data_IF_060290086201
#
_entry.id   IF_060290086201
#
_cell.length_a   1.000
_cell.length_b   1.000
_cell.length_c   1.000
_cell.angle_alpha   90.00
_cell.angle_beta   90.00
_cell.angle_gamma   90.00
#
_symmetry.space_group_name_H-M   'P 1'
#
loop_
_entity.id
_entity.type
_entity.pdbx_description
1 polymer ?
#
# COMPACT_ATOMS: atom_id res chain seq x y z
N UNK A 1 2.39 -9.99 -1.30
CA UNK A 1 2.28 -10.20 0.29
C UNK A 1 3.31 -11.75 0.30
N UNK A 2 3.29 -12.68 -1.04
CA UNK A 2 4.13 -13.53 -1.08
C UNK A 2 5.78 -12.96 -1.11
N UNK A 3 5.94 -12.01 -1.85
CA UNK A 3 7.52 -11.69 -1.71
C UNK A 3 7.96 -11.02 0.01
N UNK A 4 7.31 -10.75 0.64
CA UNK A 4 7.84 -10.48 2.46
C UNK A 4 7.68 -11.79 2.81
N UNK A 5 7.01 -12.77 2.70
CA UNK A 5 6.70 -13.71 3.32
C UNK A 5 7.79 -14.74 3.14
N UNK A 6 8.35 -14.32 1.44
CA UNK A 6 9.90 -15.20 1.30
C UNK A 6 10.88 -14.66 1.70
N UNK A 7 10.65 -13.12 1.91
CA UNK A 7 11.88 -12.85 2.09
C UNK A 7 12.56 -12.93 3.89
N UNK A 8 11.49 -12.73 4.59
CA UNK A 8 11.34 -12.29 6.12
C UNK A 8 11.02 -13.57 6.64
N UNK A 9 11.26 -14.26 7.52
CA UNK A 9 10.71 -15.59 8.89
C UNK A 9 9.55 -15.25 9.94
N UNK A 10 9.28 -14.33 9.86
CA UNK A 10 8.37 -13.61 11.27
C UNK A 10 7.97 -12.24 10.71
N UNK A 11 6.33 -12.63 9.73
CA UNK A 11 5.91 -11.28 8.77
C UNK A 11 4.53 -11.06 9.44
N UNK A 12 3.75 -10.43 9.69
CA UNK A 12 2.49 -9.97 10.01
C UNK A 12 2.35 -8.65 9.09
N UNK A 13 0.87 -9.02 8.68
CA UNK A 13 0.31 -7.80 7.52
C UNK A 13 -1.24 -6.92 8.30
N UNK A 14 -0.98 -6.30 8.27
CA UNK A 14 -1.75 -4.80 9.32
C UNK A 14 -2.66 -4.02 8.19
N UNK A 15 -3.88 -4.54 7.67
CA UNK A 15 -4.83 -4.55 6.85
C UNK A 15 -5.92 -2.75 7.07
N UNK A 16 -5.76 -1.80 6.90
CA UNK A 16 -6.32 -0.69 6.89
C UNK A 16 -6.80 -0.32 5.28
N UNK A 17 -8.35 -0.44 5.49
CA UNK A 17 -9.25 -0.44 4.21
C UNK A 17 -10.52 0.45 4.33
N UNK A 18 -10.83 1.11 3.63
CA UNK A 18 -12.09 1.76 3.17
C UNK A 18 -13.56 0.40 3.33
N UNK A 19 -13.08 -0.56 2.27
CA UNK A 19 -14.04 -2.08 2.14
C UNK A 19 -13.26 -2.87 2.92
N UNK A 20 -13.33 -3.06 4.19
CA UNK A 20 -12.71 -4.17 5.09
C UNK A 20 -13.43 -5.58 4.64
N UNK A 21 -15.08 -5.40 4.18
CA UNK A 21 -15.33 -6.89 4.05
C UNK A 21 -14.81 -7.42 2.73
N UNK A 22 -14.49 -6.54 1.65
CA UNK A 22 -13.82 -6.98 0.44
C UNK A 22 -12.54 -7.43 0.69
N UNK A 23 -11.87 -6.72 1.99
CA UNK A 23 -10.44 -6.94 2.21
C UNK A 23 -10.47 -8.51 2.80
N UNK A 24 -11.49 -9.04 3.43
CA UNK A 24 -11.65 -9.79 4.64
C UNK A 24 -11.95 -11.12 3.91
N UNK A 25 -12.44 -11.04 2.36
CA UNK A 25 -12.92 -11.71 1.41
C UNK A 25 -11.49 -12.22 0.52
N UNK A 26 -11.17 -11.60 0.00
CA UNK A 26 -10.19 -11.56 -0.93
C UNK A 26 -8.68 -11.75 -0.10
N UNK A 27 -8.45 -11.21 0.93
CA UNK A 27 -6.99 -11.57 1.85
C UNK A 27 -6.92 -12.54 2.76
N UNK A 28 -6.43 -13.96 2.68
CA UNK A 28 -6.32 -14.91 3.14
C UNK A 28 -4.78 -15.22 4.02
N UNK A 29 -4.60 -15.68 5.51
CA UNK A 29 -3.34 -15.61 5.75
C UNK A 29 -3.92 -16.15 7.82
N UNK A 30 -3.09 -16.58 8.50
CA UNK A 30 -3.33 -16.46 9.71
C UNK A 30 -2.09 -15.38 10.40
N UNK A 31 -1.77 -14.64 9.56
CA UNK A 31 -0.42 -13.84 9.67
C UNK A 31 -1.29 -11.55 9.55
N UNK A 32 -2.77 -12.46 9.28
CA UNK A 32 -2.69 -10.95 9.21
C UNK A 32 -3.86 -10.55 9.81
N UNK A 33 -3.83 -9.35 10.69
CA UNK A 33 -4.74 -8.37 11.09
C UNK A 33 -5.30 -6.93 10.63
N UNK A 34 -6.38 -7.17 10.53
CA UNK A 34 -7.54 -6.38 10.06
C UNK A 34 -7.60 -5.07 10.87
N UNK A 35 -7.42 -4.41 10.44
CA UNK A 35 -7.53 -2.89 11.79
C UNK A 35 -9.32 -2.40 10.84
N UNK A 36 -10.42 -1.85 12.35
CA UNK A 36 -11.21 -1.00 11.96
C UNK A 36 -11.73 -0.32 13.10
N UNK A 37 -12.97 0.43 12.23
CA UNK A 37 -13.41 1.64 13.35
C UNK A 37 -12.18 3.05 13.57
N UNK A 38 -11.35 3.01 12.41
CA UNK A 38 -10.47 4.54 13.10
C UNK A 38 -10.32 5.32 12.28
N UNK A 39 -10.01 6.44 12.38
CA UNK A 39 -10.16 7.84 11.54
C UNK A 39 -8.66 7.82 10.19
N UNK A 40 -8.78 7.86 9.17
CA UNK A 40 -8.37 8.13 8.07
C UNK A 40 -6.53 8.29 8.90
N UNK A 41 -6.39 9.36 9.37
CA UNK A 41 -5.11 9.42 10.19
C UNK A 41 -4.87 8.72 10.69
N UNK A 42 -5.66 7.62 11.92
CA UNK A 42 -5.57 6.92 12.54
C UNK A 42 -4.32 5.76 11.85
N UNK A 43 -5.20 5.10 10.74
CA UNK A 43 -4.92 4.25 9.55
C UNK A 43 -3.62 4.48 9.16
N UNK A 44 -3.89 5.63 8.68
CA UNK A 44 -2.11 6.52 8.27
C UNK A 44 -0.92 6.60 9.17
N UNK A 45 -1.17 6.84 10.39
CA UNK A 45 -0.40 6.61 11.40
C UNK A 45 0.08 5.02 11.80
N UNK A 46 -0.82 4.38 11.58
CA UNK A 46 -0.55 3.05 11.96
C UNK A 46 0.25 2.19 10.78
N UNK A 47 -0.12 2.34 9.32
CA UNK A 47 0.65 1.97 8.08
C UNK A 47 1.92 2.70 7.92
N UNK A 48 2.39 4.10 8.38
CA UNK A 48 3.65 4.63 8.58
C UNK A 48 4.74 3.87 9.59
N UNK A 49 3.90 3.49 10.26
CA UNK A 49 4.50 2.81 11.78
C UNK A 49 5.08 1.37 11.13
N UNK A 50 5.05 0.86 9.89
CA UNK A 50 5.06 -0.14 9.74
C UNK A 50 6.41 -0.73 9.46
N UNK A 51 7.11 -2.07 9.25
CA UNK A 51 8.70 -1.71 8.53
C UNK A 51 8.77 -1.50 7.19
N UNK A 52 7.20 -2.26 6.46
CA UNK A 52 7.41 -1.97 4.99
C UNK A 52 6.14 -1.86 4.98
N UNK A 53 5.63 -1.11 3.87
CA UNK A 53 4.23 -1.17 2.82
C UNK A 53 3.78 -1.56 1.61
N UNK A 54 2.10 -2.16 1.91
CA UNK A 54 1.87 -2.19 0.32
C UNK A 54 0.91 -1.53 -0.11
N UNK A 55 0.59 -0.75 -0.41
CA UNK A 55 0.04 0.45 -0.89
C UNK A 55 -0.83 0.17 -2.42
N UNK A 56 -2.03 0.83 -2.37
CA UNK A 56 -2.87 1.40 -3.66
C UNK A 56 -2.51 2.32 -4.41
N UNK A 57 -2.45 2.25 -5.94
CA UNK A 57 -2.47 3.95 -6.52
C UNK A 57 -3.50 4.64 -6.21
N UNK A 58 -3.36 5.96 -5.47
CA UNK A 58 -3.99 6.55 -4.38
C UNK A 58 -3.44 7.15 -3.75
N UNK A 59 -3.92 8.64 -3.43
CA UNK A 59 -3.48 10.01 -2.75
C UNK A 59 -3.00 9.55 -1.02
N UNK A 60 -3.84 8.57 -0.60
CA UNK A 60 -3.44 8.28 1.23
C UNK A 60 -2.68 6.93 0.89
N UNK A 61 -2.32 6.18 0.05
CA UNK A 61 -1.05 5.41 -0.57
C UNK A 61 0.20 6.33 -0.51
N UNK A 62 0.23 7.37 -1.01
CA UNK A 62 1.26 8.39 -1.17
C UNK A 62 1.89 8.68 -0.29
N UNK A 63 1.14 9.19 0.64
CA UNK A 63 1.45 9.74 1.91
C UNK A 63 2.07 8.66 2.89
N UNK A 64 0.91 7.78 2.74
CA UNK A 64 1.67 6.18 3.45
C UNK A 64 3.49 5.62 3.17
N UNK A 65 3.38 6.09 1.92
CA UNK A 65 4.66 5.41 1.18
C UNK A 65 5.63 6.68 1.87
N UNK A 66 5.39 7.83 1.23
CA UNK A 66 6.30 8.89 1.78
C UNK A 66 6.82 8.95 3.35
N UNK A 67 5.65 8.41 4.52
CA UNK A 67 6.31 8.33 5.82
C UNK A 67 6.37 7.37 6.04
N UNK A 68 6.38 5.83 5.62
CA UNK A 68 7.08 5.33 6.00
C UNK A 68 8.75 5.17 5.18
N UNK A 69 9.32 4.56 6.07
CA UNK A 69 10.83 4.11 5.98
C UNK A 69 11.52 3.23 5.33
N UNK A 70 10.88 2.22 5.31
CA UNK A 70 11.20 0.94 4.41
C UNK A 70 10.64 1.16 3.31
N UNK A 71 10.32 -0.51 2.64
CA UNK A 71 9.83 -0.62 1.05
C UNK A 71 8.54 -0.66 1.11
N UNK A 72 8.39 0.47 0.06
CA UNK A 72 6.83 0.69 -0.54
C UNK A 72 6.53 0.06 -1.79
N UNK A 73 5.45 -1.12 -2.06
CA UNK A 73 5.32 -2.16 -2.63
C UNK A 73 4.30 -1.30 -3.47
N UNK A 74 4.12 -0.71 -4.53
CA UNK A 74 3.03 -0.51 -5.37
C UNK A 74 2.89 -1.15 -6.85
N UNK A 75 1.63 -1.01 -7.30
CA UNK A 75 1.52 -1.27 -8.58
C UNK A 75 2.24 -0.26 -9.49
N UNK A 76 3.23 -1.15 -10.77
CA UNK A 76 3.67 -0.30 -11.12
C UNK A 76 3.13 1.12 -12.36
N UNK A 77 1.94 0.52 -12.56
CA UNK A 77 0.84 1.08 -14.24
C UNK A 77 0.73 2.14 -13.52
N UNK A 78 0.61 3.56 -13.94
CA UNK A 78 -0.36 4.30 -13.76
C UNK A 78 -1.60 4.04 -14.03
N UNK A 79 -2.63 4.77 -13.67
CA UNK A 79 -4.16 4.41 -14.13
C UNK A 79 -4.45 5.36 -14.99
N UNK A 80 -5.32 4.06 -16.00
CA UNK A 80 -5.55 4.57 -17.35
C UNK A 80 -5.81 6.46 -17.39
N UNK A 81 -5.26 7.12 -18.60
CA UNK A 81 -5.80 8.81 -18.66
C UNK A 81 -6.93 8.85 -18.68
N UNK A 82 -7.40 9.91 -18.18
CA UNK A 82 -8.81 10.40 -17.66
C UNK A 82 -9.47 9.20 -17.14
N UNK A 83 -8.95 8.52 -16.71
CA UNK A 83 -10.20 7.55 -15.61
C UNK A 83 -10.03 8.28 -14.10
N UNK A 84 -10.81 8.23 -13.46
CA UNK A 84 -11.39 8.71 -12.06
C UNK A 84 -9.76 8.78 -11.06
N UNK A 85 -9.19 7.54 -11.31
CA UNK A 85 -8.41 7.50 -10.63
C UNK A 85 -7.05 8.18 -10.94
N UNK A 86 -6.60 8.30 -12.05
CA UNK A 86 -6.20 9.57 -12.89
C UNK A 86 -6.77 10.84 -12.71
N UNK A 87 -7.64 11.31 -12.49
CA UNK A 87 -7.86 12.51 -12.07
C UNK A 87 -7.57 12.52 -10.70
N UNK A 88 -7.89 11.64 -9.71
CA UNK A 88 -7.44 11.82 -8.66
C UNK A 88 -5.96 11.91 -8.00
N UNK A 89 -5.30 11.18 -8.66
CA UNK A 89 -4.03 11.52 -8.88
C UNK A 89 -3.02 12.07 -9.59
N UNK A 90 -3.76 13.18 -10.20
CA UNK A 90 -2.92 13.76 -11.03
C UNK A 90 -2.27 15.26 -10.34
N UNK A 91 -0.94 14.91 -10.75
CA UNK A 91 -0.09 15.84 -9.46
C UNK A 91 0.65 14.56 -8.69
N UNK A 92 0.22 13.72 -8.31
CA UNK A 92 0.96 13.14 -7.24
C UNK A 92 2.31 12.62 -7.62
N UNK A 93 3.26 13.09 -7.00
CA UNK A 93 5.03 12.43 -7.35
C UNK A 93 5.37 11.38 -7.40
N UNK A 94 4.33 10.29 -7.69
CA UNK A 94 5.36 8.71 -7.69
C UNK A 94 6.51 9.24 -8.63
N UNK A 95 7.28 8.77 -7.56
CA UNK A 95 8.62 8.39 -8.60
C UNK A 95 8.61 7.65 -9.90
N UNK A 96 8.92 7.88 -10.82
CA UNK A 96 8.74 7.09 -12.26
C UNK A 96 10.24 6.57 -12.52
N UNK A 97 10.97 6.59 -11.79
CA UNK A 97 12.84 5.67 -11.75
C UNK A 97 12.34 5.61 -10.18
N UNK A 98 12.61 3.76 -9.70
CA UNK A 98 12.46 2.95 -8.92
C UNK A 98 13.71 3.51 -7.36
N UNK A 99 14.30 4.55 -8.20
CA UNK A 99 15.37 5.07 -7.28
C UNK A 99 15.59 6.24 -6.14
N UNK A 100 14.16 6.63 -5.92
CA UNK A 100 13.38 6.78 -4.51
C UNK A 100 13.71 5.83 -4.10
N UNK A 101 14.56 5.76 -2.96
CA UNK A 101 15.22 4.68 -2.20
C UNK A 101 14.21 3.41 -1.46
N UNK A 102 13.36 3.51 -1.64
CA UNK A 102 11.83 2.59 -0.94
C UNK A 102 11.15 1.73 -2.11
N UNK A 103 10.61 2.48 -3.09
CA UNK A 103 9.33 2.04 -3.83
C UNK A 103 9.93 1.01 -5.03
N UNK A 104 8.86 -0.01 -4.52
CA UNK A 104 9.08 -1.17 -5.38
C UNK A 104 7.80 -1.26 -6.42
N UNK A 105 8.04 -1.60 -7.55
CA UNK A 105 6.86 -1.38 -8.16
C UNK A 105 6.80 -2.85 -8.95
N UNK A 106 5.87 -3.46 -8.77
CA UNK A 106 5.43 -4.47 -9.29
C UNK A 106 3.99 -4.48 -10.31
N UNK A 107 4.02 -5.48 -10.88
CA UNK A 107 3.34 -5.84 -12.35
C UNK A 107 2.03 -6.22 -11.88
N UNK A 108 0.92 -5.59 -12.53
CA UNK A 108 -0.36 -6.82 -11.92
C UNK A 108 -0.37 -7.97 -12.96
N UNK A 109 -0.29 -9.17 -12.32
CA UNK A 109 -0.23 -10.19 -13.24
C UNK A 109 -1.33 -10.54 -13.79
#
# INVERSE_FOLDING_TARGET
MGLFRSRYKNVYFVVCSDDIKWARKHLRGGDILFVTNNTPAVDMAILASCNHVIVSNGTFSWWVGWLCTGITVRYRWMPKYDSYMYNMTRGEYWPTNDTYNHYVAIDSD
#
